data_IF_721052692965
#
_entry.id   IF_721052692965
#
_cell.length_a   1.000
_cell.length_b   1.000
_cell.length_c   1.000
_cell.angle_alpha   90.00
_cell.angle_beta   90.00
_cell.angle_gamma   90.00
#
_symmetry.space_group_name_H-M   'P 1'
#
loop_
_entity.id
_entity.type
_entity.pdbx_description
1 polymer ?
#
# COMPACT_ATOMS: atom_id res chain seq x y z
N UNK A 1 -2.50 -40.31 9.48
CA UNK A 1 -2.46 -39.71 8.13
C UNK A 1 -3.41 -38.43 8.37
N UNK A 2 -2.75 -37.49 8.92
CA UNK A 2 -3.52 -36.06 8.85
C UNK A 2 -3.06 -35.10 8.17
N UNK A 3 -3.31 -34.02 7.78
CA UNK A 3 -3.03 -33.08 6.72
C UNK A 3 -3.42 -31.98 7.31
N UNK A 4 -2.76 -31.13 7.31
CA UNK A 4 -3.21 -29.32 7.16
C UNK A 4 -2.18 -28.64 6.51
N UNK A 5 -2.41 -28.67 5.46
CA UNK A 5 -1.39 -27.18 4.49
C UNK A 5 -2.07 -25.71 4.97
N UNK A 6 -1.72 -25.37 5.94
CA UNK A 6 -2.41 -24.28 6.18
C UNK A 6 -1.41 -22.60 5.67
N UNK A 7 -2.22 -22.29 4.80
CA UNK A 7 -1.62 -21.32 3.97
C UNK A 7 -1.00 -20.10 4.92
N UNK A 8 0.12 -20.71 4.91
CA UNK A 8 0.87 -19.12 5.99
C UNK A 8 0.88 -17.73 5.48
N UNK A 9 0.14 -16.39 6.36
CA UNK A 9 0.42 -15.73 5.84
C UNK A 9 2.01 -14.71 5.92
N UNK A 10 2.49 -14.87 5.06
CA UNK A 10 4.05 -14.44 5.29
C UNK A 10 4.24 -12.96 4.61
N UNK A 11 3.51 -12.00 4.38
CA UNK A 11 2.98 -10.49 4.26
C UNK A 11 2.12 -9.52 4.87
N UNK A 12 2.06 -8.41 4.96
CA UNK A 12 0.94 -8.04 5.74
C UNK A 12 1.14 -6.57 5.42
N UNK A 13 0.18 -5.32 5.07
CA UNK A 13 0.18 -4.24 4.23
C UNK A 13 -0.94 -3.65 5.37
N UNK A 14 -0.66 -2.36 5.69
CA UNK A 14 -1.85 -1.93 6.61
C UNK A 14 -2.48 -0.10 5.52
N UNK A 15 -3.06 0.10 4.56
CA UNK A 15 -4.00 1.64 4.66
C UNK A 15 -4.61 2.36 5.57
N UNK A 16 -4.67 3.47 5.98
CA UNK A 16 -5.51 4.25 6.95
C UNK A 16 -5.89 5.56 6.19
N UNK A 17 -7.07 6.06 5.92
CA UNK A 17 -7.57 6.79 5.16
C UNK A 17 -8.95 7.48 5.21
N UNK A 18 -9.14 8.32 4.47
CA UNK A 18 -10.93 8.80 4.59
C UNK A 18 -11.73 8.60 3.30
N UNK A 19 -11.11 7.97 1.87
CA UNK A 19 -11.57 7.67 0.80
C UNK A 19 -11.50 9.05 0.17
N UNK A 20 -10.98 10.05 0.29
CA UNK A 20 -11.17 11.98 0.21
C UNK A 20 -10.06 12.60 -0.04
N UNK A 21 -9.06 13.17 1.40
CA UNK A 21 -8.24 14.04 1.47
C UNK A 21 -7.19 13.33 1.58
N UNK A 22 -6.85 12.23 2.35
CA UNK A 22 -5.95 11.29 2.70
C UNK A 22 -5.78 10.20 2.72
N UNK A 23 -4.77 9.56 2.60
CA UNK A 23 -4.44 8.35 2.88
C UNK A 23 -2.73 8.08 3.42
N UNK A 24 -2.64 6.92 4.51
CA UNK A 24 -2.03 6.53 4.93
C UNK A 24 -1.33 5.13 4.93
N UNK A 25 -0.14 4.68 4.43
CA UNK A 25 0.51 3.56 4.26
C UNK A 25 1.13 3.44 5.23
N UNK A 26 0.79 2.55 6.36
CA UNK A 26 0.97 2.42 8.03
C UNK A 26 1.75 1.38 8.32
N UNK A 27 1.79 0.56 7.49
CA UNK A 27 2.70 -0.77 8.18
C UNK A 27 2.61 -1.92 6.71
N UNK A 28 4.04 -2.19 6.53
CA UNK A 28 4.45 -2.78 5.46
C UNK A 28 5.20 -4.16 6.10
N UNK A 29 4.54 -5.37 6.76
CA UNK A 29 5.22 -6.31 7.04
C UNK A 29 5.55 -7.70 6.56
N UNK A 30 6.76 -8.00 6.20
CA UNK A 30 7.19 -9.16 5.72
C UNK A 30 7.64 -10.15 6.44
N UNK A 31 7.58 -11.48 6.44
CA UNK A 31 8.28 -12.45 7.64
C UNK A 31 9.55 -12.30 7.15
N UNK A 32 10.66 -12.62 8.19
CA UNK A 32 12.06 -12.32 8.27
C UNK A 32 12.80 -13.19 6.65
N UNK A 33 12.44 -14.81 6.99
CA UNK A 33 12.92 -15.54 6.19
C UNK A 33 12.13 -15.69 4.81
N UNK A 34 11.08 -14.67 4.55
CA UNK A 34 10.84 -14.16 3.22
C UNK A 34 11.07 -12.90 2.40
N UNK A 35 11.86 -11.78 2.95
CA UNK A 35 12.31 -10.63 2.70
C UNK A 35 13.23 -11.03 1.80
N UNK A 36 13.51 -9.54 1.53
CA UNK A 36 14.49 -9.30 -0.33
C UNK A 36 13.69 -10.48 -1.45
N UNK A 37 12.36 -10.82 -1.23
CA UNK A 37 12.14 -11.37 -2.40
C UNK A 37 11.25 -10.42 -3.32
N UNK A 38 11.24 -9.18 -2.95
CA UNK A 38 10.24 -8.40 -3.70
C UNK A 38 8.70 -8.44 -3.21
N UNK A 39 8.20 -9.40 -2.11
CA UNK A 39 7.10 -8.98 -1.62
C UNK A 39 6.60 -7.88 -0.78
N UNK A 40 7.23 -7.21 0.06
CA UNK A 40 7.18 -5.77 0.65
C UNK A 40 6.83 -4.80 -0.74
N UNK A 41 7.71 -4.75 -1.69
CA UNK A 41 7.54 -4.18 -2.75
C UNK A 41 5.98 -4.56 -4.06
N UNK A 42 5.75 -5.79 -3.53
CA UNK A 42 4.44 -6.70 -4.62
C UNK A 42 3.02 -5.86 -3.41
N UNK A 43 3.44 -5.81 -2.05
CA UNK A 43 2.18 -5.45 -1.48
C UNK A 43 2.31 -3.45 -1.18
N UNK A 44 3.20 -3.12 -1.62
CA UNK A 44 3.30 -1.19 -1.68
C UNK A 44 2.30 -1.22 -3.14
N UNK A 45 2.72 -2.45 -4.40
CA UNK A 45 1.91 -1.79 -5.56
C UNK A 45 0.99 -2.09 -5.23
N UNK A 46 0.17 -3.43 -4.68
CA UNK A 46 -1.64 -3.25 -4.55
C UNK A 46 -2.07 -2.76 -3.86
N UNK A 47 -1.60 -2.00 -2.86
CA UNK A 47 -1.92 -0.74 -1.95
C UNK A 47 -2.16 0.29 -2.70
N UNK A 48 -0.89 0.94 -3.57
CA UNK A 48 -1.10 1.61 -4.52
C UNK A 48 -1.72 1.93 -5.02
N UNK A 49 -2.30 0.69 -6.14
CA UNK A 49 -3.02 0.48 -6.96
C UNK A 49 -4.68 0.91 -6.67
N UNK A 50 -5.06 0.39 -5.42
CA UNK A 50 -6.20 0.69 -4.42
C UNK A 50 -6.59 1.99 -4.25
N UNK A 51 -5.33 3.01 -3.70
CA UNK A 51 -5.40 4.22 -3.94
C UNK A 51 -5.63 5.19 -4.66
N UNK A 52 -4.99 4.79 -5.97
CA UNK A 52 -5.01 5.44 -7.45
C UNK A 52 -7.02 5.34 -8.18
N UNK A 53 -7.60 3.90 -7.78
CA UNK A 53 -9.23 4.28 -7.90
C UNK A 53 -9.56 5.31 -7.77
N UNK A 54 -8.95 6.36 -5.66
CA UNK A 54 -9.75 7.43 -5.68
C UNK A 54 -9.36 8.69 -6.34
N UNK A 55 -8.44 8.34 -7.33
CA UNK A 55 -8.29 9.83 -8.36
C UNK A 55 -7.08 10.52 -7.70
N UNK A 56 -6.13 9.76 -6.89
CA UNK A 56 -4.93 10.23 -6.09
C UNK A 56 -4.07 9.93 -7.39
N UNK A 57 -3.19 11.19 -7.33
CA UNK A 57 -2.11 11.39 -7.78
C UNK A 57 -1.03 10.43 -7.48
N UNK A 58 -0.05 9.41 -8.09
CA UNK A 58 0.89 8.99 -7.28
C UNK A 58 2.63 10.21 -7.12
N UNK A 59 3.05 10.19 -6.19
CA UNK A 59 3.83 10.61 -5.09
C UNK A 59 4.90 10.03 -4.47
N UNK A 60 6.56 10.26 -4.03
CA UNK A 60 6.90 11.70 -4.83
C UNK A 60 6.76 11.53 -5.88
N UNK A 61 7.12 12.97 -6.90
CA UNK A 61 6.96 13.37 -8.26
C UNK A 61 7.76 14.18 -8.80
N UNK A 62 8.08 14.49 -9.65
CA UNK A 62 9.04 16.27 -10.19
C UNK A 62 8.44 17.12 -9.30
N UNK A 63 6.96 17.46 -9.31
CA UNK A 63 6.07 18.42 -8.90
C UNK A 63 5.85 18.05 -7.71
N UNK A 64 5.99 17.85 -6.83
CA UNK A 64 5.53 17.21 -6.15
C UNK A 64 5.79 16.16 -4.70
N UNK A 65 6.68 16.58 -3.44
CA UNK A 65 7.11 15.90 -2.68
C UNK A 65 6.43 15.00 -1.77
N UNK A 66 6.87 13.66 -0.59
CA UNK A 66 6.29 12.80 -0.30
C UNK A 66 5.10 13.27 0.31
N UNK A 67 3.99 12.17 0.38
CA UNK A 67 2.56 12.57 1.38
C UNK A 67 1.35 12.54 0.05
N UNK A 68 0.44 12.19 0.78
CA UNK A 68 -0.80 12.28 -0.25
C UNK A 68 -1.78 12.96 0.17
N UNK A 69 -2.28 14.34 -0.60
CA UNK A 69 -3.46 15.30 -0.34
C UNK A 69 -3.97 15.60 -1.84
N UNK A 70 -5.09 15.65 -1.76
CA UNK A 70 -5.91 16.07 -2.67
C UNK A 70 -6.22 17.46 -3.12
N UNK A 71 -5.93 17.70 -4.14
CA UNK A 71 -6.43 19.41 -4.51
C UNK A 71 -7.83 19.37 -5.13
N UNK A 72 -8.68 19.43 -4.58
CA UNK A 72 -9.94 19.50 -5.11
C UNK A 72 -10.05 20.67 -6.37
N UNK A 73 -10.26 20.82 -7.96
CA UNK A 73 -9.95 21.77 -8.57
C UNK A 73 -11.44 22.96 -8.00
N UNK A 74 -11.30 24.07 -7.34
CA UNK A 74 -12.32 24.92 -7.73
C UNK A 74 -12.71 25.36 -8.65
N UNK A 75 -14.32 25.11 -8.62
CA UNK A 75 -14.66 25.57 -10.18
C UNK A 75 -14.81 27.15 -10.09
#
# INVERSE_FOLDING_TARGET
MAGRYEEQVIGYGRIVGDGGFTFYIQDIIVLPSYQRLGLGNKIMTELMEYITEFGFMERPNESYGAGMMQFIKKQ
#
